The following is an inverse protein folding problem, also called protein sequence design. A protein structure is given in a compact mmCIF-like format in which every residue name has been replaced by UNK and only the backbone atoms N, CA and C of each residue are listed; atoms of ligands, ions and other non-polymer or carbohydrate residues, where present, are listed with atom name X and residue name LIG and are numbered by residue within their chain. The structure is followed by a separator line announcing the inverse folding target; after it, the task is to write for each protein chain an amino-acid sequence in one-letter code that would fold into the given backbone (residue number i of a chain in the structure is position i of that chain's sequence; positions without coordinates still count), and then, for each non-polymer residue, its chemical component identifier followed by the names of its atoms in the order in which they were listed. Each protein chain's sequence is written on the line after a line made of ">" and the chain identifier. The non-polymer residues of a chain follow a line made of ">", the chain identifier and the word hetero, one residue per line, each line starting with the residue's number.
data_IF_607144443649
#
_entry.id   IF_607144443649
#
_cell.length_a   1.000
_cell.length_b   1.000
_cell.length_c   1.000
_cell.angle_alpha   90.00
_cell.angle_beta   90.00
_cell.angle_gamma   90.00
#
_symmetry.space_group_name_H-M   'P 1'
#
loop_
_entity.id
_entity.type
_entity.pdbx_description
1 polymer ?
#
# COMPACT_ATOMS: atom_id res chain seq x y z
N UNK A 1 10.12 -28.50 -7.83
CA UNK A 1 11.04 -27.44 -8.04
C UNK A 1 10.66 -26.51 -6.94
N UNK A 2 11.85 -25.80 -6.67
CA UNK A 2 11.94 -24.66 -5.40
C UNK A 2 12.20 -23.36 -6.00
N UNK A 3 10.95 -22.49 -5.70
CA UNK A 3 10.95 -21.19 -6.29
C UNK A 3 11.08 -20.39 -5.03
N UNK A 4 11.84 -20.23 -4.05
CA UNK A 4 12.61 -19.73 -3.03
C UNK A 4 12.93 -20.00 -1.83
N UNK A 5 13.19 -19.25 -0.61
CA UNK A 5 13.41 -19.36 0.28
C UNK A 5 13.20 -18.40 1.43
N UNK A 6 12.44 -18.90 2.74
CA UNK A 6 12.31 -18.29 3.64
C UNK A 6 13.43 -18.95 5.20
N UNK A 7 13.80 -17.76 5.54
CA UNK A 7 14.57 -18.34 6.80
C UNK A 7 14.04 -17.28 8.25
N UNK A 8 14.37 -18.23 9.30
CA UNK A 8 13.86 -17.53 10.31
C UNK A 8 14.85 -16.45 11.20
N UNK A 9 14.47 -15.00 11.05
CA UNK A 9 15.24 -13.82 11.73
C UNK A 9 14.50 -14.02 13.36
N UNK A 10 14.87 -12.96 14.02
CA UNK A 10 14.88 -12.33 15.24
C UNK A 10 14.58 -10.63 15.30
N UNK A 11 13.61 -10.26 15.70
CA UNK A 11 13.60 -8.53 15.77
C UNK A 11 14.12 -8.43 16.85
N UNK A 12 15.33 -7.19 16.79
CA UNK A 12 15.78 -6.23 17.45
C UNK A 12 15.05 -5.98 18.70
N UNK A 13 13.87 -5.44 18.49
CA UNK A 13 13.10 -4.99 19.84
C UNK A 13 12.31 -5.75 20.31
N UNK A 14 11.45 -6.86 19.98
CA UNK A 14 10.63 -7.72 20.52
C UNK A 14 11.33 -9.06 21.05
N UNK A 15 12.27 -9.43 19.97
CA UNK A 15 12.92 -10.66 20.20
C UNK A 15 12.37 -11.82 19.61
N UNK A 16 11.25 -11.46 18.67
CA UNK A 16 10.55 -12.30 18.18
C UNK A 16 10.96 -12.88 17.11
N UNK A 17 10.99 -14.16 16.76
CA UNK A 17 11.11 -14.68 15.58
C UNK A 17 10.32 -13.99 14.64
N UNK A 18 10.71 -14.21 13.33
CA UNK A 18 9.66 -13.83 12.14
C UNK A 18 10.16 -14.68 10.90
N UNK A 19 9.78 -15.02 9.87
CA UNK A 19 10.26 -15.51 8.29
C UNK A 19 10.45 -14.64 7.66
N UNK A 20 11.71 -14.50 7.05
CA UNK A 20 11.94 -13.91 5.48
C UNK A 20 12.69 -14.35 4.70
N UNK A 21 12.75 -13.57 3.32
CA UNK A 21 12.99 -14.25 2.51
C UNK A 21 12.17 -13.58 0.82
N UNK A 22 12.78 -14.23 -0.02
CA UNK A 22 12.08 -14.23 -0.99
C UNK A 22 11.57 -15.22 -2.18
N UNK A 23 10.38 -14.92 -2.94
CA UNK A 23 9.76 -15.94 -4.14
C UNK A 23 10.15 -15.62 -5.32
N UNK A 24 10.73 -16.75 -6.06
CA UNK A 24 11.12 -16.78 -7.36
C UNK A 24 10.51 -17.21 -8.12
N UNK A 25 9.61 -18.06 -8.39
CA UNK A 25 8.49 -18.37 -9.19
C UNK A 25 8.04 -17.95 -10.58
N UNK A 26 8.98 -18.87 -11.19
CA UNK A 26 8.71 -17.87 -13.32
C UNK A 26 7.28 -17.48 -13.30
N UNK A 27 6.36 -18.11 -12.79
CA UNK A 27 4.72 -17.48 -13.35
C UNK A 27 4.55 -16.27 -12.94
N UNK A 28 5.59 -15.64 -11.88
CA UNK A 28 5.54 -14.56 -11.43
C UNK A 28 5.94 -13.17 -12.24
N UNK A 29 5.07 -11.83 -12.91
CA UNK A 29 6.34 -11.02 -13.22
C UNK A 29 7.74 -10.65 -12.55
N UNK A 30 7.83 -10.56 -11.56
CA UNK A 30 9.49 -10.44 -10.83
C UNK A 30 9.46 -10.77 -9.45
N UNK A 31 10.45 -11.26 -8.65
CA UNK A 31 10.51 -11.60 -7.73
C UNK A 31 9.49 -10.30 -6.29
N UNK A 32 9.24 -11.36 -5.87
CA UNK A 32 8.25 -11.06 -4.50
C UNK A 32 9.99 -11.21 -3.23
N UNK A 33 9.23 -10.21 -2.65
CA UNK A 33 10.25 -10.31 -1.01
C UNK A 33 9.29 -10.16 0.26
N UNK A 34 8.99 -11.42 0.88
CA UNK A 34 8.38 -11.78 2.02
C UNK A 34 8.79 -11.57 3.42
N UNK A 35 8.16 -10.93 4.07
CA UNK A 35 7.97 -11.28 5.46
C UNK A 35 6.90 -11.77 6.08
N UNK A 36 7.40 -12.94 7.00
CA UNK A 36 6.22 -13.42 7.93
C UNK A 36 5.71 -13.59 9.50
N UNK A 37 4.68 -12.39 10.21
CA UNK A 37 5.28 -13.12 11.46
C UNK A 37 3.82 -13.70 12.24
N UNK A 38 4.27 -14.67 12.90
CA UNK A 38 3.06 -15.54 13.17
C UNK A 38 2.50 -15.04 14.53
N UNK A 39 1.10 -15.25 14.36
CA UNK A 39 0.08 -14.92 15.41
C UNK A 39 0.08 -15.75 16.63
N UNK A 40 -0.75 -15.85 17.76
CA UNK A 40 -0.84 -16.84 18.90
C UNK A 40 -2.01 -17.56 17.67
N UNK A 41 -2.86 -17.69 17.41
CA UNK A 41 -3.68 -18.36 16.40
C UNK A 41 -3.20 -19.37 15.38
N UNK A 42 -1.61 -18.98 15.01
CA UNK A 42 -1.23 -20.03 13.97
C UNK A 42 -0.86 -19.29 12.63
N UNK A 43 -1.95 -18.18 12.44
CA UNK A 43 -1.87 -17.33 11.74
C UNK A 43 -0.63 -16.76 11.10
N UNK A 44 -0.20 -15.75 9.69
CA UNK A 44 0.65 -15.52 9.76
C UNK A 44 0.17 -13.87 9.27
N UNK A 45 0.87 -12.79 9.37
CA UNK A 45 0.56 -11.60 8.80
C UNK A 45 1.61 -11.48 7.71
N UNK A 46 1.74 -11.03 6.64
CA UNK A 46 2.39 -11.16 5.69
C UNK A 46 2.77 -9.54 5.48
N UNK A 47 4.01 -8.81 5.26
CA UNK A 47 4.47 -7.86 4.36
C UNK A 47 5.44 -8.16 3.68
N UNK A 48 4.74 -7.90 1.52
CA UNK A 48 5.43 -8.12 0.85
C UNK A 48 5.82 -7.40 0.11
N UNK A 49 6.56 -7.13 -0.79
CA UNK A 49 6.85 -6.13 -2.19
C UNK A 49 7.61 -6.71 -3.12
N UNK A 50 7.45 -6.24 -4.12
CA UNK A 50 8.27 -6.02 -5.80
C UNK A 50 8.95 -5.36 -6.07
N UNK A 51 10.43 -5.58 -6.81
CA UNK A 51 11.05 -4.39 -7.05
C UNK A 51 10.31 -3.73 -8.00
N UNK A 52 10.09 -2.20 -7.74
CA UNK A 52 9.66 -1.78 -8.74
C UNK A 52 10.98 -0.33 -9.09
N UNK A 53 10.97 -0.52 -10.66
CA UNK A 53 11.36 0.73 -11.23
C UNK A 53 11.13 2.19 -10.91
N UNK A 54 11.66 2.52 -10.59
CA UNK A 54 11.72 4.24 -10.17
C UNK A 54 10.90 5.18 -11.54
N UNK A 55 10.68 4.75 -12.58
CA UNK A 55 9.88 4.75 -14.01
C UNK A 55 8.96 4.64 -13.80
N UNK A 56 8.22 3.47 -13.19
CA UNK A 56 7.18 2.92 -13.27
C UNK A 56 6.15 3.67 -12.18
N UNK A 57 7.11 3.92 -11.02
CA UNK A 57 6.58 4.85 -10.02
C UNK A 57 6.11 5.97 -9.98
N UNK A 58 7.09 6.94 -10.90
CA UNK A 58 6.65 8.31 -11.46
C UNK A 58 5.48 8.33 -12.45
N UNK A 59 5.30 6.99 -13.33
CA UNK A 59 4.33 7.09 -14.03
C UNK A 59 3.14 6.59 -13.70
N UNK A 60 3.19 5.92 -12.23
CA UNK A 60 1.71 5.43 -11.77
C UNK A 60 1.20 6.82 -11.00
N UNK A 61 2.50 7.57 -10.39
CA UNK A 61 1.90 8.61 -9.50
C UNK A 61 1.51 9.85 -10.19
N UNK A 62 2.15 10.23 -11.34
CA UNK A 62 1.98 11.18 -12.63
C UNK A 62 0.20 11.30 -12.51
N UNK A 63 0.18 12.57 -12.23
CA UNK A 63 -1.22 12.96 -12.21
C UNK A 63 -1.69 12.91 -13.71
N UNK A 64 -3.16 12.23 -13.38
CA UNK A 64 -3.56 11.80 -14.74
C UNK A 64 -3.96 13.02 -15.48
N UNK A 65 -2.94 13.27 -16.44
CA UNK A 65 -2.82 14.64 -17.34
C UNK A 65 -4.58 15.13 -17.65
N UNK A 66 -4.52 16.55 -17.11
CA UNK A 66 -6.15 16.69 -17.03
C UNK A 66 -6.50 17.06 -18.37
N UNK A 67 -6.61 15.93 -19.06
CA UNK A 67 -7.66 15.92 -20.51
C UNK A 67 -9.02 16.02 -20.30
N UNK A 68 -9.17 17.53 -20.04
CA UNK A 68 -10.57 18.22 -19.63
C UNK A 68 -11.79 17.60 -19.61
N UNK A 69 -11.90 17.59 -18.19
CA UNK A 69 -12.90 17.67 -17.50
C UNK A 69 -13.98 17.66 -18.07
N UNK A 70 -14.91 17.27 -19.13
CA UNK A 70 -15.85 17.91 -19.93
C UNK A 70 -16.56 19.09 -19.60
N UNK A 71 -17.31 19.50 -19.84
CA UNK A 71 -17.94 21.37 -19.55
C UNK A 71 -18.73 20.76 -18.27
N UNK A 72 -18.93 21.00 -17.06
CA UNK A 72 -20.36 20.97 -16.74
C UNK A 72 -21.17 21.64 -17.12
N UNK A 73 -22.74 21.06 -17.66
CA UNK A 73 -23.73 21.52 -17.63
C UNK A 73 -24.01 22.72 -17.14
N UNK A 74 -24.08 24.45 -17.19
CA UNK A 74 -24.08 25.19 -16.39
C UNK A 74 -23.06 26.48 -15.83
N UNK A 75 -22.15 26.16 -16.54
CA UNK A 75 -20.85 26.88 -16.36
C UNK A 75 -21.32 28.45 -16.70
N UNK A 76 -22.25 29.40 -16.41
CA UNK A 76 -22.22 30.75 -17.26
C UNK A 76 -23.49 31.51 -15.95
N UNK A 77 -23.27 31.00 -14.72
CA UNK A 77 -24.21 31.79 -13.79
C UNK A 77 -23.33 32.15 -12.65
N UNK A 78 -23.02 33.74 -12.79
CA UNK A 78 -22.67 35.03 -11.49
C UNK A 78 -22.21 33.83 -9.92
N UNK A 79 -21.08 34.54 -9.28
CA UNK A 79 -20.58 35.17 -8.12
C UNK A 79 -21.64 35.01 -7.06
N UNK A 80 -20.75 34.78 -6.50
CA UNK A 80 -21.03 34.48 -4.53
C UNK A 80 -20.27 33.96 -3.94
N UNK A 81 -20.04 34.54 -2.55
CA UNK A 81 -19.17 33.56 -1.58
C UNK A 81 -20.05 32.92 -0.25
N UNK A 82 -19.68 31.58 -0.51
CA UNK A 82 -20.10 31.13 1.06
C UNK A 82 -18.99 29.66 1.29
N UNK A 83 -18.62 30.17 2.69
CA UNK A 83 -18.39 29.20 3.74
C UNK A 83 -18.35 27.93 4.01
N UNK A 84 -17.69 27.10 4.15
CA UNK A 84 -18.13 26.08 5.01
C UNK A 84 -18.09 24.40 4.47
N UNK A 85 -16.89 23.68 4.76
CA UNK A 85 -16.33 22.62 5.23
C UNK A 85 -16.74 21.93 4.12
N UNK A 86 -16.02 20.57 3.78
CA UNK A 86 -16.79 19.11 3.22
C UNK A 86 -15.45 18.64 4.04
N UNK A 87 -15.20 18.14 4.77
CA UNK A 87 -14.72 16.44 5.32
C UNK A 87 -15.37 15.34 4.55
N UNK A 88 -14.59 14.96 3.64
CA UNK A 88 -15.28 13.64 3.08
C UNK A 88 -14.09 13.36 1.78
N UNK A 89 -12.61 12.61 2.07
CA UNK A 89 -11.59 12.20 1.34
C UNK A 89 -10.52 11.17 1.72
N UNK A 90 -11.16 10.34 2.73
CA UNK A 90 -9.76 9.18 3.01
C UNK A 90 -10.96 8.05 3.33
N UNK A 91 -11.13 6.92 2.66
CA UNK A 91 -12.00 6.13 3.25
C UNK A 91 -11.34 5.64 4.51
N UNK A 92 -12.42 5.02 5.14
CA UNK A 92 -12.29 4.14 6.92
C UNK A 92 -10.70 3.26 6.87
N UNK A 93 -9.95 3.86 7.24
CA UNK A 93 -9.00 3.06 7.64
C UNK A 93 -9.35 2.17 8.66
N UNK A 94 -9.40 1.01 8.44
CA UNK A 94 -9.59 -0.53 9.29
C UNK A 94 -8.52 -0.84 10.36
N UNK A 95 -7.36 -0.11 10.45
CA UNK A 95 -6.47 0.14 11.15
C UNK A 95 -7.19 0.83 13.06
N UNK A 96 -7.58 -0.51 13.36
CA UNK A 96 -7.68 0.14 14.65
C UNK A 96 -6.51 0.21 15.42
N UNK A 97 -6.27 1.80 16.05
CA UNK A 97 -5.02 2.95 16.82
C UNK A 97 -4.86 2.35 17.95
N UNK A 98 -4.57 1.50 18.62
CA UNK A 98 -4.07 1.08 19.72
C UNK A 98 -2.41 1.23 19.95
N UNK A 99 -1.71 2.38 20.16
CA UNK A 99 -0.81 2.74 21.07
C UNK A 99 -1.41 3.67 22.15
N UNK A 100 -1.16 2.94 23.00
CA UNK A 100 -1.88 4.10 25.18
C UNK A 100 -0.12 3.38 25.54
N UNK A 101 0.15 4.35 25.56
CA UNK A 101 1.57 5.22 26.25
C UNK A 101 2.63 4.48 26.77
#
# INVERSE_FOLDING_TARGET
>A
VQVGALFELFSNGTGEAFLNGKIEDPSLAAPLYVSAFRQEDGSYNVVWSRPTRRRDLAAEMAPKADEGLPPLPGADETAGPATQGAEAGLGQSSAEHAFAS
#
